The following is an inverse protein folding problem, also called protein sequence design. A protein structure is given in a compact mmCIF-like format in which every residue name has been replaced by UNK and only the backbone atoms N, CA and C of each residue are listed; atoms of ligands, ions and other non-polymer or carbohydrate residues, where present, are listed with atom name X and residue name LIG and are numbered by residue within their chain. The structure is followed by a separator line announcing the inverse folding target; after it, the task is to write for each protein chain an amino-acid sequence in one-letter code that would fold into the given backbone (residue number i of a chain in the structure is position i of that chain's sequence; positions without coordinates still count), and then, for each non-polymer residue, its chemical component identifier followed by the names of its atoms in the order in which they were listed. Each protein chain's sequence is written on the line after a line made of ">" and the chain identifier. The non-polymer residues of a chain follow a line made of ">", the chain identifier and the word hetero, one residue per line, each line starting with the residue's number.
data_IF_455896436237
#
_entry.id   IF_455896436237
#
_cell.length_a   1.000
_cell.length_b   1.000
_cell.length_c   1.000
_cell.angle_alpha   90.00
_cell.angle_beta   90.00
_cell.angle_gamma   90.00
#
_symmetry.space_group_name_H-M   'P 1'
#
loop_
_entity.id
_entity.type
_entity.pdbx_description
1 polymer ?
#
# COMPACT_ATOMS: atom_id res chain seq x y z
N UNK A 1 24.32 17.73 -5.63
CA UNK A 1 23.96 16.69 -5.42
C UNK A 1 22.97 16.38 -5.61
N UNK A 2 22.62 16.24 -6.93
CA UNK A 2 20.91 16.52 -7.72
C UNK A 2 20.72 15.18 -7.28
N UNK A 3 19.51 15.61 -6.41
CA UNK A 3 18.17 14.44 -5.95
C UNK A 3 17.35 13.95 -6.64
N UNK A 4 17.43 12.68 -6.74
CA UNK A 4 16.10 12.40 -8.05
C UNK A 4 15.16 12.08 -7.86
N UNK A 5 14.52 13.70 -7.48
CA UNK A 5 13.23 13.44 -6.96
C UNK A 5 12.11 12.97 -8.30
N UNK A 6 11.74 11.51 -8.13
CA UNK A 6 10.53 11.62 -9.38
C UNK A 6 9.91 12.33 -9.44
N UNK A 7 9.18 13.93 -10.34
CA UNK A 7 7.84 14.35 -9.58
C UNK A 7 6.82 13.96 -9.56
N UNK A 8 6.14 14.34 -8.60
CA UNK A 8 4.39 13.70 -8.25
C UNK A 8 4.00 13.64 -10.09
N UNK A 9 4.08 14.44 -10.72
CA UNK A 9 3.30 14.18 -11.76
C UNK A 9 3.71 13.00 -12.91
N UNK A 10 5.10 12.41 -12.79
CA UNK A 10 5.44 11.39 -13.29
C UNK A 10 4.85 10.08 -12.64
N UNK A 11 5.23 10.35 -11.41
CA UNK A 11 4.88 9.21 -10.63
C UNK A 11 2.85 8.66 -10.88
N UNK A 12 2.45 10.03 -10.94
CA UNK A 12 0.46 9.64 -11.45
C UNK A 12 0.51 9.56 -12.71
N UNK A 13 1.29 9.82 -13.93
CA UNK A 13 1.29 9.43 -15.20
C UNK A 13 1.66 7.68 -15.52
N UNK A 14 2.99 7.24 -14.72
CA UNK A 14 2.87 5.68 -14.68
C UNK A 14 2.10 5.19 -14.33
N UNK A 15 1.29 5.74 -12.86
CA UNK A 15 0.31 4.70 -12.76
C UNK A 15 -1.03 4.51 -13.59
N UNK A 16 -1.12 6.26 -13.89
CA UNK A 16 -2.31 6.34 -14.78
C UNK A 16 -2.57 4.93 -15.61
N UNK A 17 -1.36 5.12 -16.74
CA UNK A 17 -0.77 4.45 -17.89
C UNK A 17 -1.20 2.64 -17.24
N UNK A 18 -0.66 2.62 -16.00
CA UNK A 18 -0.66 1.45 -15.66
C UNK A 18 -2.17 0.63 -15.51
N UNK A 19 -2.51 1.78 -15.03
CA UNK A 19 -4.21 1.86 -14.59
C UNK A 19 -5.14 0.96 -15.73
N UNK A 20 -4.92 2.14 -17.01
CA UNK A 20 -5.61 2.17 -18.40
C UNK A 20 -4.91 0.84 -18.54
N UNK A 21 -4.20 0.11 -18.65
CA UNK A 21 -3.95 -1.20 -18.94
C UNK A 21 -5.07 -2.34 -18.21
N UNK A 22 -5.51 -2.29 -17.24
CA UNK A 22 -6.10 -3.11 -16.41
C UNK A 22 -7.47 -3.00 -16.78
N UNK A 23 -7.96 -1.52 -17.72
CA UNK A 23 -9.37 -1.16 -17.74
C UNK A 23 -9.59 -1.60 -19.23
N UNK A 24 -8.39 -1.58 -20.23
CA UNK A 24 -8.66 -1.53 -21.52
C UNK A 24 -8.52 -3.21 -22.37
N UNK A 25 -8.77 -4.32 -21.00
CA UNK A 25 -9.05 -5.94 -21.37
C UNK A 25 -7.82 -6.67 -20.88
N UNK A 26 -6.88 -6.01 -20.40
CA UNK A 26 -6.02 -7.45 -19.99
C UNK A 26 -6.53 -7.63 -18.45
N UNK A 27 -7.03 -9.13 -18.47
CA UNK A 27 -7.99 -9.15 -16.90
C UNK A 27 -6.52 -9.99 -16.12
N UNK A 28 -5.24 -9.66 -16.22
CA UNK A 28 -4.16 -10.26 -15.59
C UNK A 28 -3.38 -8.81 -14.83
N UNK A 29 -3.79 -8.14 -15.09
CA UNK A 29 -3.13 -7.15 -14.41
C UNK A 29 -3.06 -6.37 -13.15
N UNK A 30 -2.94 -6.68 -12.11
CA UNK A 30 -2.76 -6.54 -10.65
C UNK A 30 -1.94 -5.16 -10.09
N UNK A 31 -2.71 -4.08 -10.06
CA UNK A 31 -1.49 -3.12 -10.20
C UNK A 31 -1.77 -2.95 -8.19
N UNK A 32 -0.55 -2.97 -7.74
CA UNK A 32 -0.17 -2.64 -6.36
C UNK A 32 0.47 -1.50 -6.55
N UNK A 33 0.88 -0.37 -5.13
CA UNK A 33 1.90 0.23 -5.27
C UNK A 33 2.90 0.38 -3.79
N UNK A 34 4.25 0.69 -3.68
CA UNK A 34 5.09 0.34 -2.82
C UNK A 34 5.62 1.92 -2.66
N UNK A 35 5.51 2.56 -1.36
CA UNK A 35 6.53 4.21 -1.24
C UNK A 35 7.61 3.31 -0.02
N UNK A 36 8.92 3.75 -0.18
CA UNK A 36 9.80 3.57 0.02
C UNK A 36 9.79 4.92 1.24
N UNK A 37 9.10 4.99 2.24
CA UNK A 37 9.49 6.18 3.42
C UNK A 37 10.87 6.52 3.97
N UNK A 38 11.33 7.40 3.10
CA UNK A 38 13.17 7.92 3.76
C UNK A 38 12.81 9.37 4.29
N UNK A 39 13.52 9.41 5.68
CA UNK A 39 13.33 10.16 6.32
C UNK A 39 13.52 11.92 6.10
N UNK A 40 12.88 13.23 5.96
CA UNK A 40 13.48 14.20 5.16
C UNK A 40 13.61 14.14 3.66
N UNK A 41 13.18 12.98 3.43
CA UNK A 41 13.46 13.02 1.82
C UNK A 41 11.70 13.08 1.42
N UNK A 42 10.88 12.12 1.65
CA UNK A 42 9.60 12.16 1.25
C UNK A 42 8.15 11.50 2.36
N UNK A 43 9.00 11.52 3.72
CA UNK A 43 8.10 11.82 4.98
C UNK A 43 6.78 12.33 5.35
N UNK A 44 6.80 13.87 4.80
CA UNK A 44 5.72 14.47 4.61
C UNK A 44 3.99 13.88 4.49
N UNK A 45 3.74 14.29 5.49
CA UNK A 45 2.56 13.61 5.76
C UNK A 45 1.75 14.39 4.75
N UNK A 46 1.68 15.66 4.56
CA UNK A 46 0.51 16.62 4.01
C UNK A 46 0.53 16.11 2.64
N UNK A 47 1.73 15.39 2.19
CA UNK A 47 2.19 15.04 0.81
C UNK A 47 1.83 13.68 0.70
N UNK A 48 2.08 12.86 1.92
CA UNK A 48 1.22 11.92 1.69
C UNK A 48 -0.16 11.51 1.76
N UNK A 49 -0.74 12.65 2.12
CA UNK A 49 -2.77 12.71 2.17
C UNK A 49 -2.95 13.20 0.72
N UNK A 50 -1.93 14.23 0.44
CA UNK A 50 -2.62 14.56 -1.44
C UNK A 50 -2.48 13.57 -2.20
N UNK A 51 -1.21 12.49 -2.15
CA UNK A 51 -1.00 11.48 -2.73
C UNK A 51 -2.35 10.81 -2.25
N UNK A 52 -2.88 9.86 -1.24
CA UNK A 52 -3.89 9.42 -0.74
C UNK A 52 -4.95 9.88 -1.56
N UNK A 53 -5.46 11.27 -1.57
CA UNK A 53 -6.78 11.69 -2.54
C UNK A 53 -6.37 11.74 -3.79
N UNK A 54 -5.11 11.81 -4.18
CA UNK A 54 -4.91 11.48 -6.06
C UNK A 54 -5.83 10.19 -6.48
N UNK A 55 -5.06 9.30 -5.46
CA UNK A 55 -4.85 7.85 -6.14
C UNK A 55 -6.68 7.19 -5.16
N UNK A 56 -7.19 7.77 -5.08
CA UNK A 56 -8.70 7.47 -4.75
C UNK A 56 -9.28 7.56 -5.48
N UNK A 57 -9.22 9.03 -5.95
CA UNK A 57 -9.48 9.94 -6.88
C UNK A 57 -9.49 9.00 -8.48
N UNK A 58 -8.53 8.67 -8.68
CA UNK A 58 -8.16 8.41 -10.29
C UNK A 58 -7.49 7.31 -10.56
N UNK A 59 -7.79 6.33 -9.31
CA UNK A 59 -7.16 4.93 -9.18
C UNK A 59 -8.39 3.86 -8.63
N UNK A 60 -9.16 4.77 -7.59
CA UNK A 60 -10.10 4.03 -6.74
C UNK A 60 -9.74 3.51 -5.22
N UNK A 61 -10.58 3.36 -4.24
CA UNK A 61 -10.61 3.13 -3.25
C UNK A 61 -9.45 1.58 -2.58
N UNK A 62 -9.15 1.12 -3.99
CA UNK A 62 -8.93 -0.83 -3.47
C UNK A 62 -7.79 -0.80 -3.83
N UNK A 63 -6.76 0.13 -4.79
CA UNK A 63 -5.47 -0.03 -4.84
C UNK A 63 -4.69 -0.33 -3.57
N UNK A 64 -4.07 -1.25 -3.55
CA UNK A 64 -3.22 -1.99 -2.37
C UNK A 64 -1.82 -0.41 -2.50
N UNK A 65 -1.78 -0.16 -1.64
CA UNK A 65 -0.72 0.90 -1.04
C UNK A 65 0.20 0.21 -0.06
N UNK A 66 1.67 0.19 -0.24
CA UNK A 66 2.09 -0.49 0.77
C UNK A 66 3.53 0.49 1.09
N UNK A 67 3.59 0.87 2.48
CA UNK A 67 4.78 2.19 2.88
C UNK A 67 5.64 0.64 3.49
N UNK A 68 7.20 1.09 3.02
CA UNK A 68 7.93 0.23 3.43
C UNK A 68 9.25 0.98 4.19
N UNK A 69 9.42 0.59 5.28
CA UNK A 69 10.37 0.96 6.30
C UNK A 69 11.50 1.25 5.20
N UNK A 70 12.30 2.60 5.57
CA UNK A 70 14.01 2.87 5.02
C UNK A 70 14.81 2.29 6.12
N UNK A 71 15.70 1.52 5.59
CA UNK A 71 17.54 1.39 6.39
C UNK A 71 18.12 2.05 5.53
N UNK A 72 19.18 2.97 6.61
CA UNK A 72 20.28 3.00 5.70
C UNK A 72 21.00 2.28 5.16
N UNK A 73 21.25 2.62 3.45
CA UNK A 73 21.91 1.66 2.64
C UNK A 73 22.90 2.05 1.55
N UNK A 74 24.02 2.34 1.72
CA UNK A 74 24.93 2.11 -0.02
C UNK A 74 24.82 4.26 -0.06
N UNK A 75 24.30 5.33 -0.73
CA UNK A 75 24.20 6.53 -0.42
C UNK A 75 23.87 7.37 0.49
N UNK A 76 22.96 6.70 1.49
CA UNK A 76 21.86 7.26 2.35
C UNK A 76 22.37 6.49 3.56
N UNK A 77 23.45 6.26 3.60
CA UNK A 77 23.83 5.73 5.46
C UNK A 77 24.08 6.74 6.65
N UNK A 78 23.96 8.26 5.55
CA UNK A 78 23.78 9.23 6.74
C UNK A 78 22.26 9.58 7.49
N UNK A 79 21.45 8.91 7.29
CA UNK A 79 19.69 8.93 7.51
C UNK A 79 19.78 7.86 8.62
N UNK A 80 18.72 8.42 9.50
CA UNK A 80 18.04 7.52 10.13
C UNK A 80 17.13 6.42 9.58
N UNK A 81 16.94 5.26 10.25
CA UNK A 81 15.81 4.37 9.85
C UNK A 81 14.47 4.67 10.10
N UNK A 82 13.58 4.56 8.82
CA UNK A 82 11.94 5.23 9.08
C UNK A 82 11.65 5.13 10.51
N UNK A 83 11.29 5.93 11.43
CA UNK A 83 10.49 5.74 12.49
C UNK A 83 9.29 5.29 12.24
N UNK A 84 9.02 4.02 13.10
CA UNK A 84 7.56 3.61 13.02
C UNK A 84 6.40 4.14 12.96
N UNK A 85 6.79 5.34 14.21
CA UNK A 85 5.45 6.11 14.12
C UNK A 85 5.20 6.95 13.09
N UNK A 86 6.16 6.88 12.17
CA UNK A 86 5.87 7.22 10.60
C UNK A 86 4.86 7.11 10.02
N UNK A 87 5.42 5.62 9.93
CA UNK A 87 5.08 4.69 9.07
C UNK A 87 3.58 4.99 9.51
N UNK A 88 3.16 4.37 10.84
CA UNK A 88 1.61 4.74 11.24
C UNK A 88 1.17 5.53 11.21
N UNK A 89 1.69 6.64 11.00
CA UNK A 89 0.60 8.04 10.86
C UNK A 89 0.13 8.17 9.17
N UNK A 90 1.55 7.39 8.17
CA UNK A 90 1.12 7.58 6.96
C UNK A 90 0.12 6.60 6.48
N UNK A 91 0.11 5.83 7.19
CA UNK A 91 -0.85 4.53 7.01
C UNK A 91 -1.83 5.00 7.51
N UNK A 92 -2.70 5.80 8.44
CA UNK A 92 -3.82 6.13 9.31
C UNK A 92 -3.94 7.28 7.86
N UNK A 93 -3.28 8.20 7.49
CA UNK A 93 -3.55 9.38 6.68
C UNK A 93 -4.21 8.70 5.81
N UNK A 94 -3.48 7.83 5.34
CA UNK A 94 -4.31 7.06 3.72
C UNK A 94 -5.29 6.36 3.96
N UNK A 95 -5.84 5.53 5.31
CA UNK A 95 -6.77 5.11 5.50
C UNK A 95 -8.08 6.40 5.64
N UNK A 96 -7.76 7.05 7.08
CA UNK A 96 -8.36 8.73 6.38
C UNK A 96 -9.04 9.08 5.25
N UNK A 97 -7.73 9.46 4.20
CA UNK A 97 -8.27 9.52 2.97
C UNK A 97 -9.52 8.35 2.09
N UNK A 98 -9.25 7.75 2.43
CA UNK A 98 -10.45 6.42 1.80
C UNK A 98 -9.79 5.35 1.21
N UNK A 99 -8.56 5.24 1.33
CA UNK A 99 -7.87 3.59 0.94
C UNK A 99 -8.21 2.83 1.83
N UNK A 100 -8.41 1.35 1.10
CA UNK A 100 -9.55 0.24 2.00
C UNK A 100 -8.16 -0.43 2.30
N UNK A 101 -6.80 -0.07 1.61
CA UNK A 101 -5.91 -1.65 1.88
C UNK A 101 -4.48 -0.63 1.53
N UNK A 102 -4.01 -0.28 3.16
CA UNK A 102 -2.59 0.26 3.37
C UNK A 102 -1.84 -0.46 4.55
N UNK A 103 -0.45 -0.56 3.98
CA UNK A 103 0.41 -1.70 4.61
C UNK A 103 1.55 -1.20 5.02
N UNK A 104 1.90 -1.80 6.02
CA UNK A 104 3.51 -1.47 6.54
C UNK A 104 4.33 -2.94 6.22
N UNK A 105 5.47 -2.35 5.41
CA UNK A 105 6.45 -3.24 5.36
C UNK A 105 7.35 -2.93 5.93
N UNK A 106 8.66 -3.97 6.11
CA UNK A 106 9.29 -3.73 6.66
C UNK A 106 9.69 -3.74 8.30
N UNK A 107 8.35 -4.30 8.83
CA UNK A 107 8.63 -4.01 10.73
C UNK A 107 8.26 -4.92 10.78
N UNK A 108 8.84 -6.58 10.97
CA UNK A 108 7.79 -7.27 11.55
C UNK A 108 7.34 -7.06 12.51
N UNK A 109 5.94 -8.18 12.62
CA UNK A 109 5.07 -8.21 13.27
C UNK A 109 4.32 -7.03 13.70
N UNK A 110 4.50 -5.90 12.46
CA UNK A 110 3.41 -5.06 12.54
C UNK A 110 1.97 -5.57 12.20
N UNK A 111 1.00 -4.79 13.09
CA UNK A 111 -0.84 -5.35 12.36
C UNK A 111 -0.77 -4.62 11.23
N UNK A 112 -0.57 -3.75 10.60
CA UNK A 112 -0.70 -2.95 9.32
C UNK A 112 -0.04 -4.22 8.65
N UNK A 113 0.87 -5.14 8.71
CA UNK A 113 1.14 -6.14 7.53
C UNK A 113 0.34 -7.11 7.07
N UNK A 114 -0.94 -7.62 7.77
CA UNK A 114 -2.35 -7.84 7.59
C UNK A 114 -3.35 -7.23 6.84
N UNK A 115 -3.82 -8.52 6.37
CA UNK A 115 -5.04 -7.86 5.49
C UNK A 115 -6.26 -7.84 6.30
N UNK A 116 -7.34 -6.83 5.86
CA UNK A 116 -8.12 -6.71 7.30
C UNK A 116 -10.07 -6.39 5.88
N UNK A 117 -10.86 -7.02 6.11
CA UNK A 117 -11.90 -6.96 5.59
C UNK A 117 -12.53 -5.78 5.88
N UNK A 118 -12.26 -4.57 4.59
CA UNK A 118 -12.83 -3.74 4.75
C UNK A 118 -14.32 -3.16 5.38
N UNK A 119 -15.47 -4.42 5.18
CA UNK A 119 -16.77 -3.79 5.73
C UNK A 119 -16.71 -4.42 7.28
N UNK A 120 -16.53 -5.79 7.59
CA UNK A 120 -16.37 -6.24 9.06
C UNK A 120 -15.16 -5.94 9.81
N UNK A 121 -14.29 -5.47 9.30
CA UNK A 121 -12.72 -4.97 9.57
C UNK A 121 -12.13 -7.02 10.84
N UNK A 122 -12.86 -7.63 9.98
CA UNK A 122 -11.89 -9.13 11.03
C UNK A 122 -11.11 -9.43 10.16
N UNK A 123 -9.60 -9.46 10.42
CA UNK A 123 -8.41 -9.92 9.95
C UNK A 123 -8.81 -10.65 9.19
N UNK A 124 -8.61 -10.80 8.07
CA UNK A 124 -8.86 -11.66 6.86
C UNK A 124 -7.65 -12.83 6.17
N UNK A 125 -6.52 -12.27 6.06
CA UNK A 125 -5.29 -12.64 6.17
C UNK A 125 -4.14 -12.34 6.81
N UNK A 126 -3.32 -13.26 7.82
CA UNK A 126 -2.15 -12.96 8.53
C UNK A 126 -1.29 -13.35 7.75
N UNK A 127 -0.21 -12.01 8.09
CA UNK A 127 0.77 -12.52 7.46
C UNK A 127 2.62 -12.70 8.44
N UNK A 128 3.42 -13.53 8.16
CA UNK A 128 4.43 -13.04 8.78
C UNK A 128 5.20 -13.17 7.76
N UNK A 129 5.68 -11.70 7.71
CA UNK A 129 6.94 -11.10 6.17
C UNK A 129 6.05 -11.42 4.93
N UNK A 130 6.71 -12.25 4.38
CA UNK A 130 6.22 -13.14 3.06
C UNK A 130 5.31 -14.28 2.86
N UNK A 131 4.95 -14.80 4.33
CA UNK A 131 4.00 -16.09 4.27
C UNK A 131 3.01 -15.42 4.65
N UNK A 132 1.91 -16.09 3.85
CA UNK A 132 0.56 -16.25 4.76
C UNK A 132 0.14 -17.35 5.54
N UNK A 133 0.10 -17.03 7.12
CA UNK A 133 0.01 -17.63 8.32
C UNK A 133 -1.22 -18.32 8.45
N UNK A 134 -2.25 -17.68 8.12
CA UNK A 134 -3.76 -18.02 7.96
C UNK A 134 -4.77 -17.12 7.04
N UNK A 135 -5.40 -17.90 6.57
CA UNK A 135 -6.20 -17.29 5.21
C UNK A 135 -8.08 -17.25 5.71
N UNK A 136 -8.60 -16.44 6.07
CA UNK A 136 -10.28 -16.70 6.59
C UNK A 136 -10.80 -15.74 5.51
N UNK A 137 -10.69 -16.02 4.09
CA UNK A 137 -11.41 -16.00 2.70
C UNK A 137 -11.75 -17.28 2.24
N UNK A 138 -12.95 -17.20 1.28
CA UNK A 138 -13.16 -18.09 0.31
C UNK A 138 -13.35 -17.48 -0.95
N UNK A 139 -13.15 -18.32 -2.24
CA UNK A 139 -13.86 -17.58 -3.04
C UNK A 139 -13.66 -16.22 -3.28
N UNK A 140 -12.62 -15.72 -2.82
CA UNK A 140 -12.15 -13.89 -3.34
C UNK A 140 -13.23 -13.10 -2.53
N UNK A 141 -13.92 -13.74 -1.35
CA UNK A 141 -14.63 -13.08 -0.35
C UNK A 141 -14.10 -13.64 0.95
N UNK A 142 -14.25 -12.65 2.12
CA UNK A 142 -14.36 -12.91 3.71
C UNK A 142 -15.13 -13.75 3.95
N UNK A 143 -14.87 -14.43 4.55
CA UNK A 143 -15.03 -15.40 5.65
C UNK A 143 -16.51 -15.06 6.40
N UNK A 144 -15.92 -14.52 7.14
CA UNK A 144 -17.45 -13.55 8.17
C UNK A 144 -18.31 -13.21 7.81
N UNK A 145 -18.17 -12.51 6.64
CA UNK A 145 -19.72 -11.16 6.06
C UNK A 145 -19.61 -11.61 4.74
N UNK A 146 -19.16 -12.05 3.62
CA UNK A 146 -18.94 -12.50 2.68
C UNK A 146 -18.99 -11.04 1.66
N UNK A 147 -18.43 -10.09 2.16
CA UNK A 147 -17.64 -9.07 1.46
C UNK A 147 -16.17 -9.97 0.57
N UNK A 148 -16.86 -9.21 -0.95
CA UNK A 148 -16.06 -9.22 -2.33
C UNK A 148 -14.75 -8.47 -1.54
N UNK A 149 -13.72 -9.39 -1.69
CA UNK A 149 -11.85 -9.05 -1.44
C UNK A 149 -11.28 -8.50 -3.35
N UNK A 150 -11.59 -7.10 -3.50
CA UNK A 150 -10.52 -6.61 -4.75
C UNK A 150 -9.14 -7.52 -4.69
N UNK A 151 -8.74 -8.27 -5.69
CA UNK A 151 -7.65 -9.20 -5.97
C UNK A 151 -7.72 -9.70 -7.32
N UNK A 152 -6.84 -10.48 -7.85
CA UNK A 152 -6.53 -11.99 -8.61
C UNK A 152 -6.62 -13.41 -7.55
N UNK A 153 -8.01 -13.91 -7.00
CA UNK A 153 -7.89 -14.94 -6.43
C UNK A 153 -8.00 -16.33 -7.17
N UNK A 154 -7.00 -17.31 -7.59
CA UNK A 154 -6.73 -18.25 -8.10
C UNK A 154 -7.33 -19.60 -7.09
N UNK A 155 -8.03 -20.58 -7.24
CA UNK A 155 -8.35 -21.47 -6.58
C UNK A 155 -7.27 -22.55 -6.79
N UNK A 156 -6.92 -23.07 -5.19
CA UNK A 156 -6.10 -23.56 -5.16
C UNK A 156 -6.09 -25.03 -5.43
#
# INVERSE_FOLDING_TARGET
>A
MTTLRIPFERACAAISRTYSMKTTGSPYVWLELVYLVVPTLNDDISRIREMARWLVSNVGPDVPLHFSRFFPHYRLENLPPTPVSTLDRAHETCREAGLRFVYVGNVPGHEAEHTYCPKCRKKILTRSGYRIAAMDMRDGACRFCGEKIPGIWREA
#
